data_IF_468782606851
#
_entry.id   IF_468782606851
#
_cell.length_a   1.000
_cell.length_b   1.000
_cell.length_c   1.000
_cell.angle_alpha   90.00
_cell.angle_beta   90.00
_cell.angle_gamma   90.00
#
_symmetry.space_group_name_H-M   'P 1'
#
loop_
_entity.id
_entity.type
_entity.pdbx_description
1 polymer ?
#
# COMPACT_ATOMS: atom_id res chain seq x y z
N UNK A 1 4.93 -5.28 -34.06
CA UNK A 1 5.99 -4.17 -32.59
C UNK A 1 3.89 -4.12 -31.85
N UNK A 2 4.12 -5.13 -30.95
CA UNK A 2 3.32 -4.96 -29.77
C UNK A 2 3.35 -4.15 -28.26
N UNK A 3 2.46 -3.17 -28.17
CA UNK A 3 1.65 -2.11 -27.73
C UNK A 3 1.78 -3.33 -26.07
N UNK A 4 3.30 -3.76 -25.22
CA UNK A 4 3.28 -4.22 -24.36
C UNK A 4 2.81 -3.96 -23.21
N UNK A 5 1.48 -2.97 -23.07
CA UNK A 5 1.25 -2.05 -21.90
C UNK A 5 0.71 -2.62 -21.13
N UNK A 6 1.44 -3.38 -20.07
CA UNK A 6 1.08 -4.26 -18.41
C UNK A 6 0.37 -3.38 -18.15
N UNK A 7 -0.98 -3.66 -17.79
CA UNK A 7 -1.95 -2.84 -16.59
C UNK A 7 -1.25 -2.94 -15.45
N UNK A 8 -0.83 -1.92 -15.10
CA UNK A 8 -0.98 -2.15 -13.26
C UNK A 8 -1.47 -3.24 -12.38
N UNK A 9 -0.76 -3.51 -11.64
CA UNK A 9 -1.41 -5.22 -10.79
C UNK A 9 -1.77 -4.26 -9.26
N UNK A 10 -0.98 -3.55 -8.48
CA UNK A 10 -0.90 -2.25 -7.76
C UNK A 10 -0.73 -0.91 -8.02
N UNK A 11 -1.54 -0.43 -7.55
CA UNK A 11 -1.44 1.35 -7.64
C UNK A 11 -1.45 2.06 -6.79
N UNK A 12 -0.98 2.86 -5.74
CA UNK A 12 -0.46 3.29 -4.49
C UNK A 12 -0.65 4.60 -5.07
N UNK A 13 -1.07 5.47 -4.30
CA UNK A 13 -1.60 6.89 -4.00
C UNK A 13 -1.80 7.75 -3.11
N UNK A 14 -0.86 8.49 -2.64
CA UNK A 14 -0.74 9.05 -1.33
C UNK A 14 -1.04 8.49 -0.18
N UNK A 15 -0.37 7.15 0.09
CA UNK A 15 -0.58 5.93 1.47
C UNK A 15 0.55 6.61 2.08
N UNK A 16 -0.74 6.61 3.46
CA UNK A 16 -0.59 7.60 4.63
C UNK A 16 -0.97 6.85 5.86
N UNK A 17 0.65 5.81 6.90
CA UNK A 17 0.54 5.06 8.12
C UNK A 17 1.09 5.37 8.69
N UNK A 18 0.29 5.92 10.20
CA UNK A 18 0.66 6.73 11.17
C UNK A 18 0.20 6.02 12.93
N UNK A 19 1.40 6.34 13.25
CA UNK A 19 0.85 5.93 15.11
C UNK A 19 0.96 7.02 15.84
N UNK A 20 -0.31 6.69 16.91
CA UNK A 20 -0.52 7.30 18.05
C UNK A 20 -1.12 8.54 17.75
N UNK A 21 -1.38 9.67 18.50
CA UNK A 21 -2.88 10.66 18.18
C UNK A 21 -2.04 12.01 18.85
N UNK A 22 -2.40 13.03 18.45
CA UNK A 22 -2.07 14.35 18.26
C UNK A 22 -0.86 14.54 17.50
N UNK A 23 0.60 14.59 17.98
CA UNK A 23 2.04 14.55 17.26
C UNK A 23 2.12 12.85 16.54
N UNK A 24 1.35 12.15 15.70
CA UNK A 24 1.67 11.31 15.40
C UNK A 24 3.42 10.64 15.04
N UNK A 25 3.98 9.07 14.89
CA UNK A 25 4.73 9.02 14.21
C UNK A 25 4.26 8.80 12.80
N UNK A 26 4.85 9.59 11.81
CA UNK A 26 4.55 8.92 10.36
C UNK A 26 5.52 8.29 9.71
N UNK A 27 5.10 6.88 9.90
CA UNK A 27 5.98 5.87 9.47
C UNK A 27 5.68 5.30 7.92
N UNK A 28 4.58 6.11 7.01
CA UNK A 28 4.71 6.14 5.85
C UNK A 28 4.11 7.75 5.70
N UNK A 29 4.16 8.48 4.70
CA UNK A 29 4.08 9.95 4.81
C UNK A 29 3.93 10.14 2.78
N UNK A 30 2.73 9.79 2.45
CA UNK A 30 2.56 10.58 1.28
C UNK A 30 3.37 9.41 -0.13
N UNK A 31 3.18 8.33 0.14
CA UNK A 31 3.92 7.15 -0.95
C UNK A 31 2.86 7.12 -1.81
N UNK A 32 3.63 6.97 -3.49
CA UNK A 32 3.54 6.74 -4.58
C UNK A 32 4.08 5.78 -5.72
N UNK A 33 3.30 4.48 -5.55
CA UNK A 33 3.90 3.39 -5.90
C UNK A 33 2.92 2.53 -6.82
N UNK A 34 3.71 2.30 -8.15
CA UNK A 34 2.81 1.49 -9.10
C UNK A 34 3.55 0.35 -9.41
N UNK A 35 2.90 -1.30 -9.11
CA UNK A 35 4.05 -2.35 -9.58
C UNK A 35 2.61 -2.64 -10.89
N UNK A 36 3.56 -2.92 -11.78
CA UNK A 36 2.77 -3.92 -13.36
C UNK A 36 3.07 -5.20 -13.22
N UNK A 37 1.92 -6.05 -13.94
CA UNK A 37 1.66 -7.48 -13.47
C UNK A 37 3.06 -8.47 -13.94
N UNK A 38 3.59 -8.89 -13.80
CA UNK A 38 4.51 -9.62 -13.55
C UNK A 38 6.04 -8.79 -13.00
N UNK A 39 5.55 -7.93 -12.56
CA UNK A 39 7.21 -7.03 -12.19
C UNK A 39 7.16 -7.28 -10.44
N UNK A 40 8.96 -7.04 -10.69
CA UNK A 40 9.45 -7.24 -9.39
C UNK A 40 9.91 -6.18 -8.48
N UNK A 41 9.30 -5.42 -7.44
CA UNK A 41 9.87 -4.05 -7.08
C UNK A 41 10.27 -4.14 -5.89
N UNK A 42 11.73 -3.94 -5.58
CA UNK A 42 12.61 -3.68 -4.60
C UNK A 42 13.27 -2.20 -3.87
N UNK A 43 12.35 -2.25 -2.68
CA UNK A 43 12.29 -1.30 -1.91
C UNK A 43 13.46 -0.96 -1.05
N UNK A 44 14.40 0.38 -0.78
CA UNK A 44 15.82 -0.31 -0.49
C UNK A 44 15.67 1.38 0.77
N UNK A 45 16.82 1.54 1.95
CA UNK A 45 16.89 2.61 2.81
C UNK A 45 17.28 2.03 3.68
N UNK A 46 17.59 3.19 4.89
CA UNK A 46 18.22 2.82 5.74
C UNK A 46 17.34 2.22 7.21
N UNK A 47 17.70 1.83 7.98
CA UNK A 47 17.28 0.92 9.44
C UNK A 47 15.73 2.17 9.80
N UNK A 48 14.75 1.74 9.82
CA UNK A 48 14.01 2.85 10.24
C UNK A 48 13.06 3.59 9.53
N UNK A 49 13.60 3.86 7.97
CA UNK A 49 12.86 4.57 6.97
C UNK A 49 11.60 4.48 6.56
N UNK A 50 11.07 3.08 7.11
CA UNK A 50 9.53 3.06 6.84
C UNK A 50 9.26 1.53 5.88
N UNK A 51 10.22 1.31 5.00
CA UNK A 51 9.94 0.09 4.36
C UNK A 51 9.31 -1.30 4.71
N UNK A 52 9.46 -1.50 5.81
CA UNK A 52 8.49 -2.84 6.27
C UNK A 52 6.86 -2.41 6.58
N UNK A 53 6.73 -0.64 7.48
CA UNK A 53 5.61 -0.09 7.44
C UNK A 53 4.78 0.13 6.11
N UNK A 54 5.66 -0.08 4.89
CA UNK A 54 5.14 0.49 4.10
C UNK A 54 4.43 -1.38 3.52
N UNK A 55 4.89 -2.26 3.59
CA UNK A 55 4.44 -3.54 3.07
C UNK A 55 3.29 -4.11 4.09
N UNK A 56 3.50 -3.81 5.54
CA UNK A 56 2.97 -3.91 6.18
C UNK A 56 1.26 -3.06 5.81
N UNK A 57 1.41 -1.87 5.29
CA UNK A 57 0.28 -1.01 4.98
C UNK A 57 -0.38 -1.30 3.77
N UNK A 58 -0.13 -2.03 2.74
CA UNK A 58 -0.22 -2.87 1.95
C UNK A 58 -0.79 -3.90 1.96
N UNK A 59 -0.40 -4.57 3.04
CA UNK A 59 -1.07 -6.14 3.46
C UNK A 59 -2.00 -5.97 4.48
N UNK A 60 -2.12 -5.01 4.62
CA UNK A 60 -3.52 -4.29 5.78
C UNK A 60 -3.07 -4.96 7.03
N UNK A 61 -1.94 -5.56 7.24
CA UNK A 61 -1.37 -5.76 8.91
C UNK A 61 -1.04 -5.49 9.50
N UNK A 62 -1.39 -4.02 9.65
CA UNK A 62 -0.68 -2.16 10.43
C UNK A 62 -1.28 -2.90 12.05
N UNK A 63 -0.49 -3.51 12.91
CA UNK A 63 -0.82 -3.44 14.38
C UNK A 63 -1.04 -2.25 15.59
N UNK A 64 -1.62 -2.28 16.29
CA UNK A 64 -2.73 -1.11 16.67
C UNK A 64 -1.09 -0.38 17.70
N UNK A 65 -0.75 0.68 17.86
CA UNK A 65 -1.33 1.87 17.46
C UNK A 65 -1.24 2.68 16.56
N UNK A 66 -0.89 1.63 15.35
CA UNK A 66 -0.62 1.81 13.95
C UNK A 66 -2.02 1.67 13.03
N UNK A 67 -2.17 2.59 12.10
CA UNK A 67 -3.59 2.74 11.36
C UNK A 67 -3.14 3.82 10.04
N UNK A 68 -3.53 2.95 8.93
CA UNK A 68 -3.67 3.65 7.21
C UNK A 68 -4.64 5.17 7.43
N UNK A 69 -4.24 5.72 7.52
CA UNK A 69 -5.20 7.24 7.52
C UNK A 69 -5.51 8.14 6.38
N UNK A 70 -5.11 7.86 5.49
CA UNK A 70 -5.03 8.33 4.13
C UNK A 70 -4.30 7.66 2.54
N UNK A 71 -4.71 7.89 1.70
CA UNK A 71 -3.92 7.47 0.26
C UNK A 71 -5.17 6.49 -0.25
N UNK A 72 -5.21 5.75 -1.26
CA UNK A 72 -5.50 4.71 -1.72
C UNK A 72 -4.74 3.63 -2.32
N UNK A 73 -5.52 2.23 -2.43
CA UNK A 73 -4.52 1.43 -3.24
C UNK A 73 -5.37 0.53 -3.61
N UNK A 74 -5.46 0.51 -5.12
CA UNK A 74 -6.05 -0.26 -6.00
C UNK A 74 -5.11 -1.37 -6.88
N UNK A 75 -6.00 -2.59 -6.26
CA UNK A 75 -5.70 -4.06 -6.22
C UNK A 75 -6.52 -4.08 -7.47
N UNK A 76 -5.24 -4.54 -8.34
CA UNK A 76 -6.71 -6.04 -9.27
C UNK A 76 -6.51 -7.41 -8.91
N UNK A 77 -7.82 -8.07 -9.36
CA UNK A 77 -7.64 -9.28 -8.76
C UNK A 77 -7.75 -10.20 -9.93
N UNK A 78 -7.22 -11.30 -10.05
CA UNK A 78 -7.17 -12.24 -11.10
C UNK A 78 -8.47 -11.98 -12.08
N UNK A 79 -9.95 -12.14 -11.66
CA UNK A 79 -11.14 -11.75 -12.11
C UNK A 79 -11.16 -10.51 -13.16
N UNK A 80 -10.20 -9.46 -12.99
CA UNK A 80 -9.61 -8.48 -13.36
C UNK A 80 -10.84 -7.08 -12.79
N UNK A 81 -11.58 -7.85 -11.72
CA UNK A 81 -12.51 -6.71 -10.69
C UNK A 81 -11.19 -6.05 -10.10
N UNK A 82 -11.29 -4.31 -9.60
CA UNK A 82 -10.06 -3.55 -8.72
C UNK A 82 -10.66 -3.25 -7.55
N UNK A 83 -10.12 -3.11 -6.63
CA UNK A 83 -10.77 -3.14 -5.08
C UNK A 83 -9.70 -2.18 -4.45
N UNK A 84 -10.16 -1.29 -3.86
CA UNK A 84 -9.49 -0.38 -2.97
C UNK A 84 -8.93 -1.18 -1.61
N UNK A 85 -7.71 -1.33 -1.36
CA UNK A 85 -7.70 -2.17 -0.57
C UNK A 85 -7.45 -1.52 1.02
N UNK A 86 -7.26 0.01 1.02
CA UNK A 86 -7.46 1.12 2.16
C UNK A 86 -8.96 1.07 2.60
N UNK A 87 -10.00 0.85 1.89
CA UNK A 87 -10.92 1.09 1.92
C UNK A 87 -12.12 -0.43 2.92
N UNK A 88 -11.57 -1.50 2.85
CA UNK A 88 -11.48 -2.53 4.02
C UNK A 88 -11.55 -3.10 4.64
N UNK A 89 -12.11 -3.79 5.76
CA UNK A 89 -12.31 -3.80 7.11
C UNK A 89 -10.84 -4.57 6.94
N UNK A 90 -9.84 -4.13 8.56
CA UNK A 90 -8.44 -4.40 8.04
C UNK A 90 -8.57 -5.80 9.37
N UNK A 91 -10.31 -6.07 10.30
CA UNK A 91 -10.47 -7.00 11.35
C UNK A 91 -10.81 -7.69 10.12
N UNK A 92 -11.56 -7.51 9.21
CA UNK A 92 -12.25 -8.53 8.09
C UNK A 92 -13.14 -9.33 8.91
N UNK A 93 -14.30 -9.49 7.67
CA UNK A 93 -14.67 -10.91 7.82
C UNK A 93 -15.20 -11.44 6.38
N UNK A 94 -14.11 -10.76 5.25
CA UNK A 94 -14.20 -11.28 4.17
C UNK A 94 -12.97 -11.05 3.83
#
# INVERSE_FOLDING_TARGET
MASNSRMPLLEISGLKTYFGTGNPVRAVDGVDLTILDGETVCVVGESGCGKSMLARSILRIVSPPGKVVGGSMSFRKSDGSVVDLASLDPAGEE
#
